data_IF_403125975288
#
_entry.id   IF_403125975288
#
_cell.length_a   1.000
_cell.length_b   1.000
_cell.length_c   1.000
_cell.angle_alpha   90.00
_cell.angle_beta   90.00
_cell.angle_gamma   90.00
#
_symmetry.space_group_name_H-M   'P 1'
#
loop_
_entity.id
_entity.type
_entity.pdbx_description
1 polymer ?
#
# COMPACT_ATOMS: atom_id res chain seq x y z
N UNK A 1 39.91 -14.91 -14.34
CA UNK A 1 38.78 -14.98 -15.39
C UNK A 1 38.31 -16.06 -14.90
N UNK A 2 38.02 -16.81 -13.97
CA UNK A 2 36.91 -17.58 -13.17
C UNK A 2 35.89 -16.60 -12.53
N UNK A 3 36.34 -15.90 -12.34
CA UNK A 3 35.36 -14.62 -10.99
C UNK A 3 34.76 -13.81 -12.26
N UNK A 4 34.68 -13.39 -13.62
CA UNK A 4 33.94 -12.92 -14.74
C UNK A 4 33.02 -13.93 -15.32
N UNK A 5 33.15 -15.03 -15.49
CA UNK A 5 32.35 -15.92 -15.34
C UNK A 5 31.40 -16.89 -14.73
N UNK A 6 31.75 -16.42 -13.22
CA UNK A 6 30.63 -16.48 -12.27
C UNK A 6 29.34 -15.81 -12.10
N UNK A 7 29.94 -14.56 -12.58
CA UNK A 7 28.86 -13.14 -12.23
C UNK A 7 28.03 -13.10 -13.60
N UNK A 8 28.72 -13.66 -14.93
CA UNK A 8 27.92 -14.01 -15.99
C UNK A 8 26.74 -15.20 -16.59
N UNK A 9 27.15 -16.09 -15.30
CA UNK A 9 26.19 -17.52 -15.16
C UNK A 9 25.42 -16.54 -14.25
N UNK A 10 25.55 -15.92 -12.94
CA UNK A 10 23.77 -15.60 -11.98
C UNK A 10 23.41 -14.87 -12.79
N UNK A 11 24.03 -13.74 -14.01
CA UNK A 11 22.74 -13.20 -14.74
C UNK A 11 22.10 -14.25 -16.08
N UNK A 12 22.79 -14.97 -16.40
CA UNK A 12 22.40 -16.01 -17.24
C UNK A 12 21.41 -16.81 -16.89
N UNK A 13 21.43 -17.12 -15.39
CA UNK A 13 20.32 -18.06 -14.69
C UNK A 13 19.12 -16.79 -14.43
N UNK A 14 19.30 -15.41 -14.11
CA UNK A 14 18.40 -14.69 -14.07
C UNK A 14 18.06 -14.63 -15.40
N UNK A 15 18.38 -14.34 -16.23
CA UNK A 15 18.00 -14.07 -17.37
C UNK A 15 16.91 -15.42 -17.99
N UNK A 16 17.77 -16.74 -18.22
CA UNK A 16 16.74 -17.89 -18.39
C UNK A 16 15.94 -18.37 -17.52
N UNK A 17 15.63 -17.73 -16.44
CA UNK A 17 14.58 -17.84 -15.41
C UNK A 17 13.32 -16.86 -15.92
N UNK A 18 13.68 -16.11 -16.80
CA UNK A 18 12.89 -14.68 -16.20
C UNK A 18 11.33 -15.21 -17.52
N UNK A 19 11.83 -15.78 -17.99
CA UNK A 19 10.33 -16.31 -19.23
C UNK A 19 9.50 -17.46 -18.29
N UNK A 20 10.07 -18.26 -17.59
CA UNK A 20 9.49 -19.24 -16.08
C UNK A 20 8.80 -18.65 -15.79
N UNK A 21 9.56 -17.07 -14.94
CA UNK A 21 9.13 -16.31 -13.84
C UNK A 21 7.71 -15.20 -14.30
N UNK A 22 7.71 -14.99 -15.33
CA UNK A 22 6.82 -14.05 -16.53
C UNK A 22 5.54 -14.90 -16.33
N UNK A 23 5.76 -15.95 -16.85
CA UNK A 23 5.22 -17.28 -16.86
C UNK A 23 3.86 -17.28 -15.97
N UNK A 24 4.97 -17.56 -15.10
CA UNK A 24 4.14 -17.77 -13.27
C UNK A 24 3.34 -16.75 -13.03
N UNK A 25 3.85 -15.74 -13.05
CA UNK A 25 3.23 -14.09 -12.89
C UNK A 25 1.93 -14.58 -13.73
N UNK A 26 1.92 -14.46 -14.85
CA UNK A 26 0.55 -14.62 -15.85
C UNK A 26 -0.01 -15.15 -15.12
N UNK A 27 0.28 -16.78 -14.87
CA UNK A 27 -0.72 -17.75 -14.25
C UNK A 27 -1.44 -16.97 -13.01
N UNK A 28 -0.88 -16.31 -11.96
CA UNK A 28 -1.61 -15.68 -10.68
C UNK A 28 -2.42 -14.42 -11.16
N UNK A 29 -3.59 -14.89 -10.76
CA UNK A 29 -4.55 -13.56 -11.42
C UNK A 29 -4.08 -12.06 -10.99
N UNK A 30 -3.72 -11.79 -9.59
CA UNK A 30 -3.20 -10.66 -9.35
C UNK A 30 -2.07 -10.10 -10.15
N UNK A 31 -1.16 -11.24 -10.34
CA UNK A 31 0.06 -10.86 -11.14
C UNK A 31 -0.12 -10.27 -12.57
N UNK A 32 -1.18 -10.98 -13.28
CA UNK A 32 -1.37 -10.49 -14.65
C UNK A 32 -2.09 -9.48 -14.83
N UNK A 33 -3.11 -8.92 -13.89
CA UNK A 33 -3.23 -7.59 -13.71
C UNK A 33 -2.74 -6.52 -13.77
N UNK A 34 -1.48 -6.92 -12.82
CA UNK A 34 -0.30 -5.59 -12.53
C UNK A 34 0.82 -5.78 -13.88
N UNK A 35 0.91 -7.03 -14.31
CA UNK A 35 1.54 -6.88 -15.26
C UNK A 35 1.23 -6.17 -16.52
N UNK A 36 0.03 -6.55 -17.02
CA UNK A 36 -0.75 -5.92 -18.03
C UNK A 36 -0.80 -4.60 -17.68
N UNK A 37 -1.01 -3.27 -16.62
CA UNK A 37 -0.85 -2.34 -16.56
C UNK A 37 0.73 -1.95 -16.42
N UNK A 38 1.15 -2.22 -15.95
CA UNK A 38 2.86 -2.00 -16.29
C UNK A 38 3.27 -1.99 -17.68
N UNK A 39 2.57 -2.94 -18.23
CA UNK A 39 3.03 -3.10 -19.55
C UNK A 39 1.98 -1.72 -20.47
N UNK A 40 1.23 -1.88 -20.70
CA UNK A 40 0.71 -0.02 -20.96
C UNK A 40 1.47 0.41 -20.24
N UNK A 41 1.99 0.61 -19.11
CA UNK A 41 2.82 2.08 -18.80
C UNK A 41 3.55 2.58 -19.58
N UNK A 42 4.47 0.83 -19.69
CA UNK A 42 5.62 1.12 -20.12
C UNK A 42 5.64 1.55 -21.64
N UNK A 43 4.77 0.93 -22.31
CA UNK A 43 4.41 1.37 -23.96
C UNK A 43 3.92 3.08 -23.88
N UNK A 44 3.09 3.49 -23.04
CA UNK A 44 2.77 5.00 -23.35
C UNK A 44 4.18 5.49 -22.74
N UNK A 45 5.15 5.61 -21.92
CA UNK A 45 6.20 5.80 -21.61
C UNK A 45 7.26 5.62 -22.95
N UNK A 46 7.99 4.91 -23.30
CA UNK A 46 8.29 4.50 -24.92
C UNK A 46 8.02 5.14 -25.74
N UNK A 47 6.70 4.87 -26.42
CA UNK A 47 6.42 5.81 -27.06
C UNK A 47 5.69 6.90 -26.72
N UNK A 48 5.67 7.89 -25.80
CA UNK A 48 5.00 8.72 -25.89
C UNK A 48 4.96 9.63 -26.51
N UNK A 49 6.32 9.96 -27.83
CA UNK A 49 6.31 10.94 -28.61
C UNK A 49 5.78 10.64 -30.05
N UNK A 50 5.32 9.27 -30.08
CA UNK A 50 4.48 9.09 -31.17
C UNK A 50 2.52 8.96 -30.75
N UNK A 51 2.58 8.62 -29.75
CA UNK A 51 0.91 8.37 -28.66
C UNK A 51 0.43 9.77 -28.94
N UNK A 52 1.27 10.81 -28.09
CA UNK A 52 0.89 12.40 -27.41
C UNK A 52 0.10 13.00 -28.92
N UNK A 53 -0.87 13.50 -28.77
CA UNK A 53 -0.99 14.59 -30.15
C UNK A 53 -0.13 16.04 -30.48
N UNK A 54 0.86 16.44 -28.97
CA UNK A 54 1.20 17.24 -29.00
C UNK A 54 2.43 17.01 -28.21
N UNK A 55 3.82 17.87 -28.03
CA UNK A 55 4.52 17.94 -28.00
C UNK A 55 4.48 18.94 -26.48
N UNK A 56 4.45 18.66 -25.49
CA UNK A 56 4.08 19.48 -23.99
C UNK A 56 5.56 20.25 -23.79
N UNK A 57 6.48 19.95 -24.29
CA UNK A 57 8.02 20.56 -24.29
C UNK A 57 8.14 21.93 -25.54
N UNK A 58 6.79 21.65 -26.48
CA UNK A 58 7.50 22.71 -27.57
C UNK A 58 6.29 23.94 -27.13
N UNK A 59 6.85 25.12 -26.94
CA UNK A 59 6.07 26.24 -26.25
C UNK A 59 5.16 26.69 -27.96
N UNK A 60 5.53 26.03 -28.79
CA UNK A 60 4.84 26.71 -30.39
C UNK A 60 3.60 25.97 -30.14
N UNK A 61 3.14 24.54 -29.91
CA UNK A 61 2.50 24.08 -29.63
C UNK A 61 1.23 23.83 -28.47
N UNK A 62 1.59 25.21 -27.52
CA UNK A 62 0.49 25.43 -26.27
C UNK A 62 -0.78 26.22 -27.19
N UNK A 63 -2.08 26.15 -26.63
CA UNK A 63 -3.49 26.22 -27.03
C UNK A 63 -3.53 27.38 -25.42
N UNK A 64 -4.82 28.09 -26.22
CA UNK A 64 -5.32 28.68 -25.48
C UNK A 64 -5.51 28.02 -23.49
N UNK A 65 -4.97 28.91 -22.35
CA UNK A 65 -5.05 28.27 -21.25
C UNK A 65 -6.43 27.95 -20.66
N UNK A 66 -6.63 27.17 -20.31
CA UNK A 66 -7.72 26.44 -19.23
C UNK A 66 -9.00 26.21 -20.25
N UNK A 67 -8.38 25.88 -20.88
CA UNK A 67 -9.73 25.11 -22.29
C UNK A 67 -10.06 23.64 -22.19
N UNK A 68 -11.42 23.97 -21.53
CA UNK A 68 -12.25 22.67 -21.50
C UNK A 68 -12.19 21.27 -22.82
N UNK A 69 -12.42 20.22 -21.82
CA UNK A 69 -12.21 18.88 -23.01
C UNK A 69 -12.89 19.22 -24.29
N UNK A 70 -12.60 18.58 -25.54
CA UNK A 70 -12.76 18.54 -26.69
C UNK A 70 -12.03 17.79 -28.23
N UNK A 71 -12.47 17.75 -28.89
CA UNK A 71 -11.96 17.00 -29.98
C UNK A 71 -10.31 17.25 -30.21
N UNK A 72 -10.35 18.34 -30.19
CA UNK A 72 -8.80 18.81 -30.71
C UNK A 72 -7.90 18.76 -29.51
N UNK A 73 -8.26 19.28 -28.05
CA UNK A 73 -7.51 18.78 -26.62
C UNK A 73 -9.00 17.89 -25.60
N UNK A 74 -8.61 16.25 -25.65
CA UNK A 74 -9.32 15.23 -24.93
C UNK A 74 -9.29 15.52 -23.69
N UNK A 75 -8.19 16.60 -23.00
CA UNK A 75 -8.37 16.57 -21.59
C UNK A 75 -8.28 17.99 -20.97
N UNK A 76 -8.72 19.15 -22.29
CA UNK A 76 -8.21 20.24 -22.34
C UNK A 76 -6.56 20.65 -22.10
N UNK A 77 -6.75 21.55 -21.63
CA UNK A 77 -5.63 22.14 -21.59
C UNK A 77 -5.48 23.10 -20.21
N UNK A 78 -3.71 22.87 -19.54
CA UNK A 78 -3.22 23.74 -18.16
C UNK A 78 -3.32 24.92 -18.36
N UNK A 79 -4.69 25.49 -16.80
CA UNK A 79 -4.95 26.58 -16.75
C UNK A 79 -3.28 27.85 -16.46
N UNK A 80 -2.16 26.96 -16.38
CA UNK A 80 -1.15 27.63 -15.90
C UNK A 80 -0.28 28.17 -17.30
N UNK A 81 -0.32 27.34 -18.25
CA UNK A 81 0.71 27.38 -18.91
C UNK A 81 -0.25 26.88 -20.74
N UNK A 82 -1.11 26.29 -20.64
CA UNK A 82 -1.96 26.49 -21.69
C UNK A 82 -0.93 25.02 -22.96
N UNK A 83 -0.62 23.62 -22.18
CA UNK A 83 -0.34 22.69 -22.25
C UNK A 83 -1.47 21.91 -22.67
N UNK A 84 -1.28 20.66 -23.58
CA UNK A 84 -2.57 19.80 -23.78
C UNK A 84 -2.37 18.89 -22.62
N UNK A 85 -3.35 18.58 -21.44
CA UNK A 85 -3.31 17.68 -19.97
C UNK A 85 -2.98 16.59 -20.70
N UNK A 86 -3.77 15.72 -22.25
CA UNK A 86 -3.54 14.13 -22.45
C UNK A 86 -2.39 14.24 -22.55
N UNK A 87 -1.77 14.90 -23.37
CA UNK A 87 -0.22 14.92 -24.18
C UNK A 87 0.65 14.94 -22.59
N UNK A 88 0.57 15.64 -21.58
CA UNK A 88 1.18 16.07 -20.00
C UNK A 88 1.21 14.60 -19.67
N UNK A 89 -0.36 14.06 -19.46
CA UNK A 89 -0.26 12.53 -19.16
C UNK A 89 0.20 11.61 -19.61
N UNK A 90 0.56 11.39 -21.08
CA UNK A 90 1.48 10.43 -21.61
C UNK A 90 2.96 10.32 -21.07
N UNK A 91 3.27 12.14 -21.59
CA UNK A 91 4.61 12.42 -21.06
C UNK A 91 4.84 12.22 -19.26
N UNK A 92 4.26 12.34 -18.64
CA UNK A 92 4.16 12.64 -17.21
C UNK A 92 4.73 10.69 -16.98
N UNK A 93 4.06 9.88 -17.51
CA UNK A 93 4.43 8.37 -17.80
C UNK A 93 5.67 8.21 -17.58
N UNK A 94 6.78 9.05 -18.36
CA UNK A 94 7.87 8.39 -18.54
C UNK A 94 8.74 9.14 -16.96
N UNK A 95 8.56 10.56 -16.73
CA UNK A 95 9.49 10.65 -15.46
C UNK A 95 8.87 9.96 -14.48
N UNK A 96 7.60 10.22 -13.95
CA UNK A 96 7.31 8.84 -12.62
C UNK A 96 7.59 7.83 -12.70
N UNK A 97 7.39 7.07 -13.71
CA UNK A 97 8.08 5.77 -14.14
C UNK A 97 9.24 5.55 -13.82
N UNK A 98 10.36 6.01 -14.28
CA UNK A 98 11.66 5.99 -14.21
C UNK A 98 12.23 6.35 -13.08
N UNK A 99 11.09 7.37 -12.09
CA UNK A 99 11.59 7.78 -11.14
C UNK A 99 11.67 6.83 -9.97
N UNK A 100 10.62 6.32 -9.89
CA UNK A 100 10.12 4.72 -9.13
C UNK A 100 10.77 3.92 -9.16
N UNK A 101 10.79 3.33 -10.78
CA UNK A 101 11.86 2.53 -10.76
C UNK A 101 13.37 2.15 -10.27
N UNK A 102 13.40 3.35 -10.93
CA UNK A 102 15.50 3.12 -11.05
C UNK A 102 15.60 3.43 -9.10
N UNK A 103 15.15 4.23 -8.52
CA UNK A 103 14.79 4.55 -7.24
C UNK A 103 15.02 3.62 -5.98
N UNK A 104 13.57 2.57 -6.78
CA UNK A 104 13.29 1.36 -6.02
C UNK A 104 14.74 0.31 -6.66
N UNK A 105 14.95 -0.08 -7.10
CA UNK A 105 15.98 -0.83 -7.76
C UNK A 105 17.36 -0.16 -6.92
N UNK A 106 17.35 0.79 -6.91
CA UNK A 106 18.72 1.62 -6.15
C UNK A 106 18.95 1.19 -4.39
N UNK A 107 17.70 1.47 -4.13
CA UNK A 107 17.30 1.40 -2.79
C UNK A 107 17.11 -0.14 -2.50
N UNK A 108 16.39 -1.15 -2.94
CA UNK A 108 16.87 -2.57 -3.29
C UNK A 108 18.16 -2.81 -3.10
N UNK A 109 19.12 -2.25 -3.82
CA UNK A 109 20.62 -2.79 -4.01
C UNK A 109 21.02 -2.44 -2.55
N UNK A 110 21.22 -1.23 -2.13
CA UNK A 110 21.26 -0.84 -0.93
C UNK A 110 21.10 -1.52 -0.21
N UNK A 111 19.67 -1.73 0.24
CA UNK A 111 19.25 -2.24 1.41
C UNK A 111 19.64 -3.84 1.28
N UNK A 112 19.78 -4.42 0.41
CA UNK A 112 20.35 -5.65 0.14
C UNK A 112 21.73 -6.10 0.43
N UNK A 113 22.79 -4.96 0.35
CA UNK A 113 23.74 -4.83 0.77
C UNK A 113 23.75 -4.99 2.06
N UNK A 114 23.60 -3.79 2.47
CA UNK A 114 23.99 -3.62 4.01
C UNK A 114 23.06 -4.31 5.18
N UNK A 115 21.41 -4.95 4.92
CA UNK A 115 21.20 -6.02 5.41
C UNK A 115 21.75 -7.18 5.27
N UNK A 116 22.40 -7.78 4.14
CA UNK A 116 23.00 -8.99 4.50
C UNK A 116 24.54 -8.86 5.09
N UNK A 117 24.91 -7.72 4.91
CA UNK A 117 25.82 -7.50 5.47
C UNK A 117 26.00 -7.50 7.26
N UNK A 118 25.04 -6.50 7.69
CA UNK A 118 24.12 -6.88 8.93
C UNK A 118 24.24 -8.39 9.98
N UNK A 119 23.39 -8.72 8.95
CA UNK A 119 22.90 -9.97 9.29
C UNK A 119 24.05 -11.31 9.21
N UNK A 120 24.73 -11.48 8.53
CA UNK A 120 25.24 -12.59 8.58
C UNK A 120 26.79 -12.65 9.09
N UNK A 121 27.41 -11.18 9.08
CA UNK A 121 28.72 -10.70 9.44
C UNK A 121 28.67 -10.51 11.01
N UNK A 122 27.77 -9.44 11.64
CA UNK A 122 26.85 -10.05 12.90
C UNK A 122 28.07 -9.30 13.48
N UNK A 123 27.90 -8.82 14.93
CA UNK A 123 28.81 -8.41 15.80
C UNK A 123 29.18 -6.79 15.63
N UNK A 124 30.10 -6.13 15.40
CA UNK A 124 30.40 -4.77 15.33
C UNK A 124 29.69 -4.04 13.79
N UNK A 125 30.17 -4.48 13.35
CA UNK A 125 29.67 -4.54 11.55
C UNK A 125 27.98 -4.15 11.40
N UNK A 126 27.09 -5.29 12.18
CA UNK A 126 25.71 -5.34 12.71
C UNK A 126 25.54 -3.83 13.33
N UNK A 127 25.89 -3.58 14.49
CA UNK A 127 25.63 -2.48 15.34
C UNK A 127 25.74 -1.53 14.59
N UNK A 128 26.98 -1.21 14.05
CA UNK A 128 27.18 0.12 13.33
C UNK A 128 26.08 0.21 12.17
N UNK A 129 25.77 -0.30 11.53
CA UNK A 129 24.76 -0.62 10.20
C UNK A 129 23.36 0.00 10.81
N UNK A 130 22.85 -0.83 12.10
CA UNK A 130 22.15 -0.63 12.69
C UNK A 130 21.53 0.36 13.01
N UNK A 131 22.37 1.04 13.84
CA UNK A 131 22.93 2.23 14.52
C UNK A 131 22.43 3.31 13.80
N UNK A 132 22.92 3.69 12.42
CA UNK A 132 22.87 4.17 11.41
C UNK A 132 21.58 4.01 11.11
N UNK A 133 20.37 3.10 10.74
CA UNK A 133 19.48 2.72 10.64
C UNK A 133 18.70 3.03 11.15
N UNK A 134 18.94 3.03 12.73
CA UNK A 134 18.02 3.33 13.71
C UNK A 134 17.98 5.29 14.04
N UNK A 135 18.80 5.65 14.33
CA UNK A 135 19.25 7.32 13.98
C UNK A 135 17.88 7.56 12.52
N UNK A 136 18.23 6.83 11.62
CA UNK A 136 17.72 7.39 9.89
C UNK A 136 15.93 7.41 10.32
N UNK A 137 15.60 6.32 10.80
CA UNK A 137 14.24 6.05 11.20
C UNK A 137 13.48 6.77 11.50
N UNK A 138 14.22 7.29 12.75
CA UNK A 138 13.39 8.35 13.47
C UNK A 138 13.33 9.68 13.07
N UNK A 139 13.87 10.41 12.17
CA UNK A 139 13.45 11.04 11.42
C UNK A 139 12.90 10.82 10.03
N UNK A 140 11.26 11.76 9.61
CA UNK A 140 10.36 11.53 9.40
C UNK A 140 10.88 11.97 7.32
N UNK A 141 10.69 10.54 6.85
CA UNK A 141 11.45 10.69 4.77
C UNK A 141 11.07 11.94 4.60
N UNK A 142 9.87 12.39 4.51
CA UNK A 142 9.48 13.09 3.82
C UNK A 142 9.98 14.49 3.90
N UNK A 143 9.40 15.24 5.48
CA UNK A 143 10.52 16.38 5.77
C UNK A 143 12.00 16.25 5.25
N UNK A 144 12.41 15.08 5.65
CA UNK A 144 14.22 15.32 5.16
C UNK A 144 14.57 15.39 3.56
N UNK A 145 13.70 14.76 2.77
CA UNK A 145 13.54 14.74 1.27
C UNK A 145 13.61 16.23 1.09
N UNK A 146 12.41 16.76 1.61
CA UNK A 146 11.94 18.20 1.44
C UNK A 146 13.25 19.06 1.71
N UNK A 147 13.63 18.91 2.87
CA UNK A 147 15.35 19.63 3.33
C UNK A 147 15.84 19.59 2.32
N UNK A 148 16.44 18.08 1.75
CA UNK A 148 17.55 18.27 1.01
C UNK A 148 17.42 18.48 -0.20
N UNK A 149 16.22 18.60 -0.92
CA UNK A 149 16.10 19.06 -2.44
C UNK A 149 15.93 20.43 -2.42
N UNK A 150 15.47 20.92 -1.16
CA UNK A 150 16.21 22.47 -1.06
C UNK A 150 17.80 23.24 -0.85
N UNK A 151 18.10 22.27 -0.49
CA UNK A 151 19.74 22.61 -0.23
C UNK A 151 20.41 22.19 -1.48
N UNK A 152 20.23 21.08 -1.75
CA UNK A 152 21.01 20.16 -3.03
C UNK A 152 20.29 20.29 -4.52
N UNK A 153 19.50 21.44 -4.45
CA UNK A 153 18.78 21.36 -5.85
C UNK A 153 17.41 20.12 -6.22
N UNK A 154 16.74 20.40 -7.20
CA UNK A 154 15.42 19.71 -7.61
C UNK A 154 15.83 18.95 -8.92
N UNK A 155 17.46 18.77 -8.89
CA UNK A 155 17.38 17.68 -10.27
C UNK A 155 17.05 15.96 -10.30
N UNK A 156 16.74 15.74 -11.25
CA UNK A 156 16.03 14.47 -10.94
C UNK A 156 17.28 13.15 -10.69
N UNK A 157 18.67 13.62 -10.94
CA UNK A 157 19.52 12.78 -9.95
C UNK A 157 19.46 13.25 -8.70
N UNK A 158 19.63 14.45 -7.97
CA UNK A 158 19.42 14.76 -6.76
C UNK A 158 18.18 13.98 -5.90
N UNK A 159 17.16 14.23 -6.70
CA UNK A 159 15.66 13.72 -6.53
C UNK A 159 16.18 11.83 -5.63
N UNK A 160 16.51 11.25 -7.11
CA UNK A 160 16.42 9.86 -6.70
C UNK A 160 18.08 9.79 -5.75
N UNK A 161 19.18 10.50 -6.12
CA UNK A 161 20.03 10.19 -4.80
C UNK A 161 19.47 10.49 -3.71
N UNK A 162 18.74 11.16 -2.92
CA UNK A 162 18.14 11.49 -1.89
C UNK A 162 16.97 10.29 -1.32
N UNK A 163 16.37 10.21 -1.94
CA UNK A 163 15.38 8.97 -1.95
C UNK A 163 16.49 7.41 -1.44
N UNK A 164 17.27 7.53 -2.23
CA UNK A 164 18.10 6.06 -2.42
C UNK A 164 18.82 6.33 -0.98
N UNK A 165 19.07 7.71 -0.66
CA UNK A 165 19.96 7.31 0.26
C UNK A 165 19.77 7.09 1.79
N UNK A 166 17.92 7.23 2.20
CA UNK A 166 17.33 7.40 3.27
C UNK A 166 16.35 6.21 2.78
N UNK A 167 16.40 6.21 2.12
CA UNK A 167 15.36 4.65 1.37
C UNK A 167 15.36 3.86 1.44
N UNK A 168 16.55 3.09 2.29
CA UNK A 168 17.66 2.03 2.04
C UNK A 168 16.99 1.28 3.09
N UNK A 169 16.55 1.69 4.98
CA UNK A 169 16.93 1.61 5.71
C UNK A 169 16.06 0.47 6.00
N UNK A 170 14.43 0.93 6.16
CA UNK A 170 13.53 -0.19 6.07
C UNK A 170 13.84 -1.73 5.80
N UNK A 171 14.21 -1.51 4.65
CA UNK A 171 14.36 -2.71 3.62
C UNK A 171 16.08 -3.32 4.08
N UNK A 172 16.81 -2.92 4.39
CA UNK A 172 18.25 -3.31 5.19
C UNK A 172 17.74 -4.35 6.22
N UNK A 173 16.85 -3.39 7.20
CA UNK A 173 16.21 -3.96 8.61
C UNK A 173 15.59 -5.80 8.43
N UNK A 174 14.53 -5.30 7.49
CA UNK A 174 14.00 -6.78 6.89
C UNK A 174 14.66 -7.77 6.47
N UNK A 175 15.64 -7.12 5.30
CA UNK A 175 16.60 -8.40 4.91
C UNK A 175 17.54 -8.90 6.33
N UNK A 176 17.56 -8.04 6.84
CA UNK A 176 19.09 -8.74 8.17
C UNK A 176 18.07 -9.62 8.86
N UNK A 177 16.80 -9.34 9.15
CA UNK A 177 16.03 -10.19 9.90
C UNK A 177 15.86 -11.44 9.05
N UNK A 178 15.66 -11.66 8.44
CA UNK A 178 15.47 -13.25 7.33
C UNK A 178 17.02 -13.62 7.07
N UNK A 179 18.41 -12.69 7.02
CA UNK A 179 19.57 -13.37 7.12
C UNK A 179 20.03 -14.27 8.22
N UNK A 180 19.74 -13.45 9.61
CA UNK A 180 19.83 -14.17 10.42
C UNK A 180 19.13 -15.69 10.41
N UNK A 181 17.75 -15.88 10.40
CA UNK A 181 16.95 -17.22 10.06
C UNK A 181 18.35 -17.90 9.29
N UNK A 182 18.22 -17.56 7.80
CA UNK A 182 18.97 -18.10 6.86
C UNK A 182 20.42 -18.40 7.18
N UNK A 183 20.97 -17.55 8.01
CA UNK A 183 22.51 -17.99 8.53
C UNK A 183 22.98 -19.22 9.30
N UNK A 184 21.64 -19.96 9.95
CA UNK A 184 21.44 -20.96 11.00
C UNK A 184 21.08 -22.25 10.35
N UNK A 185 21.16 -21.83 8.67
CA UNK A 185 20.49 -23.31 8.34
C UNK A 185 21.43 -24.28 7.92
N UNK A 186 21.42 -25.62 7.95
CA UNK A 186 22.21 -26.53 7.79
C UNK A 186 23.35 -26.13 6.37
N UNK A 187 22.49 -26.01 5.42
CA UNK A 187 23.37 -26.17 3.87
C UNK A 187 24.62 -25.02 4.03
N UNK A 188 23.96 -23.43 4.93
CA UNK A 188 24.78 -22.84 5.20
C UNK A 188 26.27 -22.92 6.29
N UNK A 189 25.56 -23.87 7.15
CA UNK A 189 27.07 -24.33 7.78
C UNK A 189 27.69 -25.59 7.69
N UNK A 190 27.54 -26.33 6.71
CA UNK A 190 27.85 -27.20 5.93
C UNK A 190 29.18 -26.47 5.23
N UNK A 191 28.36 -25.27 4.06
CA UNK A 191 29.35 -24.61 3.71
C UNK A 191 30.47 -24.03 3.83
N UNK A 192 30.03 -23.27 5.54
CA UNK A 192 30.74 -22.75 6.36
C UNK A 192 31.77 -23.86 7.17
N UNK A 193 31.61 -25.23 7.01
CA UNK A 193 32.69 -25.91 7.70
C UNK A 193 33.50 -26.66 6.52
N UNK A 194 33.27 -26.63 5.40
CA UNK A 194 33.67 -26.91 4.44
C UNK A 194 34.47 -26.10 3.64
N UNK A 195 35.14 -24.67 4.83
CA UNK A 195 36.18 -24.01 4.80
C UNK A 195 35.33 -22.23 4.13
N UNK A 196 34.46 -22.41 3.06
CA UNK A 196 33.76 -21.52 2.12
C UNK A 196 34.45 -20.15 2.65
N UNK A 197 34.55 -19.04 2.19
CA UNK A 197 34.63 -18.02 2.73
C UNK A 197 33.29 -16.87 3.01
N UNK A 198 33.83 -16.11 3.70
CA UNK A 198 32.10 -15.25 4.27
C UNK A 198 31.23 -14.74 2.68
N UNK A 199 32.69 -13.86 1.82
CA UNK A 199 31.99 -13.49 0.97
C UNK A 199 31.33 -14.46 -0.44
N UNK A 200 32.05 -15.59 -0.32
CA UNK A 200 31.32 -16.70 -0.98
C UNK A 200 30.06 -16.88 -0.85
N UNK A 201 30.04 -17.08 0.79
CA UNK A 201 28.78 -17.60 1.61
C UNK A 201 27.69 -16.81 1.06
N UNK A 202 27.37 -15.19 1.47
CA UNK A 202 27.32 -14.31 1.33
C UNK A 202 26.13 -14.16 -0.38
N UNK A 203 27.40 -14.20 -1.54
CA UNK A 203 26.71 -14.32 -2.74
C UNK A 203 26.20 -15.56 -3.44
N UNK A 204 26.62 -16.31 -2.51
CA UNK A 204 26.50 -17.87 -3.54
C UNK A 204 24.96 -18.41 -2.46
N UNK A 205 24.91 -18.50 -1.56
CA UNK A 205 23.79 -19.15 -0.37
C UNK A 205 22.86 -18.20 0.04
N UNK A 206 23.36 -16.84 0.67
CA UNK A 206 22.50 -15.84 1.28
C UNK A 206 21.53 -15.17 0.61
N UNK A 207 22.37 -14.92 -0.79
CA UNK A 207 21.94 -13.96 -1.59
C UNK A 207 20.98 -14.42 -2.38
N UNK A 208 21.17 -15.32 -2.83
CA UNK A 208 20.02 -16.07 -3.88
C UNK A 208 18.72 -16.89 -3.02
N UNK A 209 19.28 -17.30 -1.17
CA UNK A 209 17.75 -17.38 -0.75
C UNK A 209 16.99 -16.22 0.11
N UNK A 210 17.49 -14.81 -0.08
CA UNK A 210 16.58 -13.59 0.34
C UNK A 210 15.62 -12.97 -1.27
N UNK A 211 16.42 -13.60 -2.16
CA UNK A 211 16.07 -13.04 -3.38
C UNK A 211 14.79 -12.59 -4.11
N UNK A 212 13.89 -13.83 -3.51
CA UNK A 212 12.50 -14.05 -3.19
C UNK A 212 11.62 -12.62 -3.07
N UNK A 213 12.40 -12.24 -1.79
CA UNK A 213 11.89 -10.63 -0.93
C UNK A 213 12.50 -9.74 -1.40
N UNK A 214 13.72 -10.03 -1.83
CA UNK A 214 13.91 -8.96 -2.83
C UNK A 214 13.66 -8.28 -3.57
N UNK A 215 12.89 -9.25 -4.75
CA UNK A 215 12.13 -8.57 -5.90
C UNK A 215 10.86 -8.17 -5.26
N UNK A 216 9.98 -9.14 -4.41
CA UNK A 216 8.98 -8.70 -4.17
C UNK A 216 8.90 -7.36 -3.32
N UNK A 217 10.19 -6.85 -2.33
CA UNK A 217 9.95 -5.65 -1.74
C UNK A 217 10.87 -4.68 -2.72
N UNK A 218 11.40 -4.49 -4.27
CA UNK A 218 11.66 -3.95 -4.94
C UNK A 218 10.33 -2.94 -5.53
N UNK A 219 9.20 -4.36 -5.67
CA UNK A 219 8.14 -3.73 -6.29
C UNK A 219 7.42 -2.86 -5.48
N UNK A 220 7.30 -3.51 -4.40
CA UNK A 220 6.37 -2.26 -3.10
C UNK A 220 7.16 -1.04 -2.91
N UNK A 221 8.52 -1.00 -2.44
CA UNK A 221 9.11 0.34 -2.42
C UNK A 221 9.31 1.55 -3.70
N UNK A 222 9.32 0.58 -5.05
CA UNK A 222 9.41 1.37 -6.28
C UNK A 222 7.72 2.35 -6.18
N UNK A 223 6.54 1.54 -5.93
CA UNK A 223 5.24 2.08 -5.83
C UNK A 223 5.58 3.10 -4.59
N UNK A 224 5.79 3.37 -3.44
CA UNK A 224 6.43 4.12 -2.44
C UNK A 224 7.05 5.35 -2.39
N UNK A 225 7.95 5.08 -3.56
CA UNK A 225 8.56 6.12 -4.09
C UNK A 225 8.07 6.87 -5.57
N UNK A 226 7.05 6.18 -5.79
CA UNK A 226 6.48 6.88 -7.02
C UNK A 226 5.45 8.03 -6.10
N UNK A 227 4.48 7.58 -5.09
CA UNK A 227 4.02 8.41 -4.52
C UNK A 227 4.84 9.14 -3.85
N UNK A 228 5.55 8.76 -2.97
CA UNK A 228 6.22 10.32 -2.15
C UNK A 228 7.29 11.20 -3.59
N UNK A 229 7.80 10.88 -4.64
CA UNK A 229 7.83 11.80 -5.54
C UNK A 229 6.70 12.27 -6.10
N UNK A 230 5.57 11.42 -6.68
CA UNK A 230 4.51 12.65 -6.43
C UNK A 230 3.84 13.64 -5.85
N UNK A 231 3.82 13.59 -4.34
CA UNK A 231 4.00 14.58 -2.89
C UNK A 231 4.78 15.24 -3.05
N UNK A 232 6.09 15.00 -3.22
CA UNK A 232 7.16 16.20 -3.56
C UNK A 232 7.24 17.50 -4.30
N UNK A 233 6.81 16.55 -5.55
CA UNK A 233 6.47 17.41 -7.09
C UNK A 233 5.12 17.99 -6.63
N UNK A 234 4.31 17.47 -5.85
CA UNK A 234 2.97 18.34 -6.07
C UNK A 234 3.02 19.52 -5.05
N UNK A 235 4.18 19.33 -4.01
CA UNK A 235 4.76 20.56 -2.84
C UNK A 235 5.71 21.56 -3.59
N UNK A 236 6.14 21.53 -5.24
CA UNK A 236 6.75 22.37 -6.25
C UNK A 236 7.91 22.02 -5.98
N UNK A 237 8.41 20.74 -4.95
CA UNK A 237 10.05 20.56 -5.11
C UNK A 237 10.63 19.51 -5.58
N UNK A 238 9.75 19.17 -7.13
CA UNK A 238 10.21 18.38 -8.09
C UNK A 238 10.86 18.92 -9.12
N UNK A 239 11.14 18.03 -10.17
CA UNK A 239 12.49 18.75 -10.97
C UNK A 239 11.35 19.72 -12.08
N UNK A 240 11.54 21.00 -12.46
CA UNK A 240 10.50 22.11 -12.83
C UNK A 240 10.93 21.94 -14.07
N UNK A 241 11.69 21.48 -14.65
CA UNK A 241 11.83 21.28 -16.52
C UNK A 241 11.16 20.24 -16.59
N UNK A 242 10.63 18.94 -15.60
CA UNK A 242 10.16 17.36 -16.48
C UNK A 242 8.64 17.87 -16.09
N UNK A 243 7.81 16.80 -16.99
CA UNK A 243 6.48 16.76 -16.59
C UNK A 243 6.83 15.57 -16.16
N UNK A 244 5.53 15.30 -14.66
CA UNK A 244 5.19 14.54 -13.73
C UNK A 244 4.31 14.64 -13.36
N UNK A 245 3.19 13.37 -12.99
CA UNK A 245 2.32 13.15 -12.64
C UNK A 245 1.76 14.36 -11.19
N UNK A 246 3.34 14.37 -10.42
CA UNK A 246 2.88 15.39 -9.14
C UNK A 246 2.94 16.58 -9.46
N UNK A 247 3.96 16.72 -10.39
CA UNK A 247 3.99 18.26 -11.59
C UNK A 247 2.36 18.69 -12.20
N UNK A 248 1.73 17.93 -12.43
CA UNK A 248 0.59 18.11 -13.32
C UNK A 248 -0.23 18.56 -11.76
N UNK A 249 -0.07 17.79 -11.04
CA UNK A 249 -1.36 17.91 -9.67
C UNK A 249 -0.97 19.55 -9.15
N UNK A 250 0.52 19.63 -9.48
CA UNK A 250 0.67 21.16 -8.35
C UNK A 250 0.35 22.28 -9.30
N UNK A 251 0.32 22.37 -10.96
CA UNK A 251 -0.15 22.65 -11.96
C UNK A 251 -2.15 23.63 -11.66
N UNK A 252 -2.53 22.06 -11.27
CA UNK A 252 -3.74 22.23 -10.92
C UNK A 252 -4.38 22.56 -9.81
N UNK A 253 -3.37 22.76 -8.86
CA UNK A 253 -3.92 23.70 -7.44
C UNK A 253 -3.51 24.81 -7.72
N UNK A 254 -2.40 25.27 -8.18
CA UNK A 254 -1.98 26.33 -8.01
C UNK A 254 -2.62 27.78 -8.81
N UNK A 255 -3.11 26.97 -10.26
CA UNK A 255 -4.21 27.17 -11.16
C UNK A 255 -5.51 27.19 -10.46
N UNK A 256 -5.55 26.79 -9.75
CA UNK A 256 -6.98 26.79 -8.95
C UNK A 256 -8.08 26.00 -9.78
N UNK A 257 -7.79 25.28 -10.04
CA UNK A 257 -8.41 23.50 -11.52
C UNK A 257 -9.83 23.28 -10.34
N UNK A 258 -9.66 23.24 -8.92
CA UNK A 258 -11.03 23.44 -8.13
C UNK A 258 -12.50 24.30 -8.16
N UNK A 259 -11.44 25.82 -8.20
CA UNK A 259 -12.29 26.45 -8.12
C UNK A 259 -13.25 26.78 -9.37
N UNK A 260 -12.04 26.45 -10.59
CA UNK A 260 -12.98 27.19 -11.81
C UNK A 260 -13.62 25.29 -12.66
N UNK A 261 -13.52 24.76 -11.84
CA UNK A 261 -14.56 23.26 -12.52
C UNK A 261 -13.48 22.11 -13.34
N UNK A 262 -11.94 22.90 -13.48
CA UNK A 262 -11.51 21.78 -14.07
C UNK A 262 -10.98 20.56 -13.39
N UNK A 263 -12.16 19.68 -13.02
CA UNK A 263 -11.56 18.47 -11.99
C UNK A 263 -11.33 17.34 -13.31
N UNK A 264 -10.69 17.34 -14.39
CA UNK A 264 -10.12 16.31 -15.14
C UNK A 264 -8.73 16.52 -15.01
N UNK A 265 -8.27 18.04 -14.81
CA UNK A 265 -7.03 18.11 -14.67
C UNK A 265 -6.13 17.88 -13.77
N UNK A 266 -6.96 17.70 -12.42
CA UNK A 266 -6.56 16.57 -11.01
C UNK A 266 -6.48 15.22 -11.49
N UNK A 267 -7.96 14.23 -12.04
CA UNK A 267 -8.09 13.22 -11.93
C UNK A 267 -7.35 12.58 -12.92
N UNK A 268 -6.69 12.99 -14.19
CA UNK A 268 -6.21 12.47 -14.86
C UNK A 268 -4.43 11.83 -14.59
N UNK A 269 -3.50 12.70 -13.97
CA UNK A 269 -2.76 12.79 -12.94
C UNK A 269 -2.75 11.43 -12.01
N UNK A 270 -3.84 11.64 -11.32
CA UNK A 270 -3.94 11.08 -10.04
C UNK A 270 -4.61 9.58 -10.79
N UNK A 271 -5.79 9.21 -11.72
CA UNK A 271 -5.63 7.82 -12.22
C UNK A 271 -4.04 7.38 -12.29
N UNK A 272 -3.34 8.34 -12.96
CA UNK A 272 -1.62 7.90 -13.26
C UNK A 272 -0.85 7.45 -12.44
N UNK A 273 -0.94 8.08 -11.35
CA UNK A 273 -0.45 7.45 -10.05
C UNK A 273 -0.97 6.58 -9.75
N UNK A 274 -2.00 6.25 -9.46
CA UNK A 274 -2.86 5.30 -8.89
C UNK A 274 -2.69 3.72 -9.63
N UNK A 275 -3.05 4.08 -11.18
CA UNK A 275 -2.47 2.78 -11.44
C UNK A 275 -0.88 2.23 -11.42
N UNK A 276 -0.45 3.41 -11.41
CA UNK A 276 1.16 2.93 -11.86
C UNK A 276 1.55 1.91 -10.27
N UNK A 277 1.46 2.42 -8.98
CA UNK A 277 0.86 2.11 -7.60
C UNK A 277 0.22 1.06 -7.68
N UNK A 278 -1.00 1.00 -7.92
CA UNK A 278 -1.73 -0.36 -8.36
C UNK A 278 -0.57 -1.48 -8.63
N UNK A 279 -0.13 -1.30 -9.74
CA UNK A 279 0.31 -2.35 -10.88
C UNK A 279 1.40 -2.81 -10.03
N UNK A 280 2.37 -2.15 -9.24
CA UNK A 280 3.66 -2.26 -9.01
C UNK A 280 3.07 -3.54 -7.19
N UNK A 281 2.07 -2.96 -6.51
CA UNK A 281 1.40 -3.46 -5.48
C UNK A 281 1.07 -4.51 -5.82
N UNK A 282 0.34 -4.98 -7.00
CA UNK A 282 0.19 -6.23 -7.43
C UNK A 282 1.08 -7.06 -7.89
N UNK A 283 1.97 -6.73 -8.87
CA UNK A 283 2.96 -7.40 -8.59
C UNK A 283 3.79 -8.23 -7.35
N UNK A 284 3.98 -7.23 -7.10
CA UNK A 284 4.46 -7.73 -5.18
C UNK A 284 4.29 -8.38 -4.67
N UNK A 285 2.72 -8.41 -4.31
CA UNK A 285 2.29 -9.18 -3.67
C UNK A 285 2.21 -10.35 -4.80
N UNK A 286 1.56 -10.77 -5.69
CA UNK A 286 1.65 -11.74 -6.01
C UNK A 286 2.93 -12.62 -6.57
N UNK A 287 4.24 -12.13 -6.32
CA UNK A 287 5.57 -12.69 -5.93
C UNK A 287 5.97 -13.36 -4.98
N UNK A 288 4.93 -12.44 -3.67
CA UNK A 288 5.06 -13.09 -2.25
C UNK A 288 4.61 -13.99 -2.56
N UNK A 289 2.82 -14.50 -3.16
CA UNK A 289 2.27 -15.51 -2.85
C UNK A 289 2.98 -17.09 -3.79
N UNK A 290 3.38 -16.49 -4.86
CA UNK A 290 4.56 -17.82 -5.65
C UNK A 290 5.46 -18.22 -5.18
N UNK A 291 6.57 -17.18 -4.16
CA UNK A 291 7.73 -17.49 -3.93
C UNK A 291 7.53 -18.22 -2.60
N UNK A 292 6.21 -17.98 -1.86
CA UNK A 292 6.44 -18.56 -0.49
C UNK A 292 5.20 -19.55 -0.78
N UNK A 293 5.71 -20.64 -0.58
CA UNK A 293 4.92 -21.94 -0.25
C UNK A 293 4.05 -22.04 0.88
N UNK A 294 4.13 -21.57 1.94
CA UNK A 294 3.40 -21.52 3.08
C UNK A 294 1.86 -21.05 2.72
N UNK A 295 1.63 -19.75 2.01
CA UNK A 295 0.33 -19.41 1.64
C UNK A 295 -0.37 -20.19 0.74
N UNK A 296 0.14 -21.01 -0.26
CA UNK A 296 -0.51 -22.07 -0.75
C UNK A 296 -1.33 -23.26 -0.19
N UNK A 297 -1.24 -23.19 1.00
CA UNK A 297 -2.73 -24.00 2.06
C UNK A 297 -3.52 -22.94 2.66
N UNK A 298 -3.54 -21.72 2.29
CA UNK A 298 -4.99 -21.22 2.22
C UNK A 298 -6.55 -21.34 2.43
N UNK A 299 -6.37 -22.64 1.32
CA UNK A 299 -7.81 -22.64 0.65
C UNK A 299 -8.25 -24.37 1.94
N UNK A 300 -7.84 -24.09 3.02
CA UNK A 300 -8.03 -25.42 3.86
C UNK A 300 -8.96 -24.92 4.46
N UNK A 301 -9.36 -23.50 5.67
CA UNK A 301 -10.12 -22.83 5.66
C UNK A 301 -11.32 -22.62 5.11
N UNK A 302 -11.54 -22.24 3.76
CA UNK A 302 -12.51 -22.06 3.13
C UNK A 302 -13.38 -23.90 2.90
N UNK A 303 -12.39 -24.96 2.68
CA UNK A 303 -13.26 -26.36 2.78
C UNK A 303 -13.73 -26.70 4.31
N UNK A 304 -13.27 -26.21 5.21
CA UNK A 304 -13.41 -26.14 6.43
C UNK A 304 -14.81 -25.70 6.53
N UNK A 305 -14.83 -24.18 6.38
CA UNK A 305 -16.28 -23.66 6.51
C UNK A 305 -17.38 -24.25 5.94
N UNK A 306 -16.94 -24.86 4.18
CA UNK A 306 -18.03 -25.37 3.41
C UNK A 306 -18.44 -26.50 4.21
N UNK A 307 -17.43 -27.53 5.07
CA UNK A 307 -17.96 -28.42 5.57
C UNK A 307 -18.54 -28.43 6.82
N UNK A 308 -18.55 -27.49 7.17
CA UNK A 308 -19.29 -26.97 8.53
C UNK A 308 -20.54 -26.64 8.58
N UNK A 309 -20.81 -25.93 7.07
CA UNK A 309 -22.31 -25.35 6.78
C UNK A 309 -23.18 -26.46 6.30
N UNK A 310 -22.69 -27.64 5.75
CA UNK A 310 -23.52 -28.08 5.76
C UNK A 310 -23.83 -29.47 6.33
N UNK A 311 -23.16 -29.66 7.69
CA UNK A 311 -23.52 -31.01 8.68
C UNK A 311 -24.03 -30.16 9.47
N UNK A 312 -23.97 -29.23 9.89
CA UNK A 312 -25.19 -28.34 10.95
C UNK A 312 -26.04 -28.04 10.41
N UNK A 313 -26.39 -27.45 9.50
CA UNK A 313 -27.72 -27.12 8.87
C UNK A 313 -28.46 -28.56 8.43
N UNK A 314 -27.78 -29.51 8.24
CA UNK A 314 -28.86 -30.88 7.73
C UNK A 314 -28.74 -31.26 9.13
N UNK A 315 -27.86 -31.56 10.06
CA UNK A 315 -28.34 -32.15 11.39
C UNK A 315 -29.31 -30.96 12.73
N UNK A 316 -29.31 -30.23 12.66
CA UNK A 316 -30.47 -29.11 12.93
C UNK A 316 -31.88 -29.45 12.24
N UNK A 317 -31.75 -28.87 11.14
CA UNK A 317 -33.10 -29.24 10.35
C UNK A 317 -33.61 -30.87 10.37
N UNK A 318 -33.19 -32.29 9.97
CA UNK A 318 -33.33 -32.93 10.88
C UNK A 318 -33.96 -33.32 12.00
N UNK A 319 -33.18 -32.46 13.13
CA UNK A 319 -34.11 -32.61 14.59
C UNK A 319 -35.40 -31.85 14.58
N UNK A 320 -35.20 -31.04 14.24
CA UNK A 320 -36.63 -30.11 13.69
C UNK A 320 -37.79 -30.50 13.36
N UNK A 321 -37.32 -31.81 12.03
CA UNK A 321 -38.28 -32.68 11.59
C UNK A 321 -38.82 -33.85 12.41
N UNK A 322 -37.60 -34.55 13.20
CA UNK A 322 -38.00 -35.55 14.45
C UNK A 322 -38.71 -34.70 15.39
N UNK A 323 -38.62 -33.50 16.34
CA UNK A 323 -39.54 -33.10 17.09
C UNK A 323 -40.65 -32.89 16.47
N UNK A 324 -40.91 -32.48 15.09
CA UNK A 324 -42.50 -32.30 14.53
C UNK A 324 -43.15 -34.00 14.39
N UNK A 325 -42.31 -34.96 14.43
CA UNK A 325 -42.83 -35.72 14.10
C UNK A 325 -43.48 -36.77 15.55
N UNK A 326 -42.82 -36.41 16.33
CA UNK A 326 -42.91 -36.83 17.55
C UNK A 326 -44.12 -36.16 18.36
N UNK A 327 -43.89 -34.88 18.05
CA UNK A 327 -45.50 -34.06 18.46
C UNK A 327 -46.94 -34.25 17.55
N UNK A 328 -47.01 -34.65 16.50
CA UNK A 328 -47.98 -35.59 15.53
C UNK A 328 -48.44 -36.85 16.24
N UNK A 329 -47.50 -37.57 17.07
CA UNK A 329 -48.27 -38.97 17.62
C UNK A 329 -48.24 -39.07 18.85
N UNK A 330 -48.09 -38.14 19.67
CA UNK A 330 -49.02 -37.94 20.81
C UNK A 330 -50.19 -37.71 20.77
N UNK A 331 -50.60 -36.62 20.18
CA UNK A 331 -51.57 -35.74 20.06
C UNK A 331 -53.45 -37.01 19.83
N UNK A 332 -52.82 -38.15 19.40
CA UNK A 332 -54.01 -39.22 19.08
C UNK A 332 -54.06 -40.42 19.70
N UNK A 333 -54.43 -40.42 21.04
CA UNK A 333 -54.75 -41.65 21.40
C UNK A 333 -54.94 -41.47 23.29
N UNK A 334 -56.77 -41.59 23.41
CA UNK A 334 -56.86 -42.39 24.69
C UNK A 334 -57.20 -41.19 25.99
N UNK A 335 -58.19 -40.73 26.26
CA UNK A 335 -58.97 -40.27 27.40
C UNK A 335 -58.89 -42.12 28.69
N UNK A 336 -59.01 -41.75 29.41
CA UNK A 336 -59.82 -42.23 30.71
C UNK A 336 -58.95 -43.26 31.48
N UNK A 337 -59.01 -42.92 32.99
CA UNK A 337 -59.43 -43.62 33.93
C UNK A 337 -58.10 -43.68 34.97
N UNK A 338 -58.50 -43.03 36.00
CA UNK A 338 -57.81 -43.35 37.61
C UNK A 338 -58.72 -43.66 38.57
N UNK A 339 -58.60 -44.39 39.19
CA UNK A 339 -59.66 -44.61 40.67
C UNK A 339 -58.56 -45.54 41.12
N UNK A 340 -58.24 -44.36 42.27
CA UNK A 340 -57.16 -44.88 43.15
C UNK A 340 -57.40 -45.82 44.28
N UNK A 341 -57.12 -46.68 45.06
CA UNK A 341 -56.64 -47.40 46.42
C UNK A 341 -55.51 -46.72 47.13
N UNK A 342 -55.11 -45.76 47.76
CA UNK A 342 -54.22 -45.98 48.75
C UNK A 342 -53.04 -47.01 49.08
N UNK A 343 -52.09 -46.56 49.80
CA UNK A 343 -51.10 -46.51 50.63
C UNK A 343 -49.40 -47.08 50.22
N UNK A 344 -48.24 -46.14 50.15
CA UNK A 344 -47.68 -45.89 50.80
C UNK A 344 -45.66 -46.55 50.88
N UNK A 345 -45.24 -45.38 51.09
CA UNK A 345 -43.90 -45.24 51.29
C UNK A 345 -43.43 -45.20 49.82
N UNK A 346 -42.42 -43.71 49.93
CA UNK A 346 -41.32 -42.64 50.28
C UNK A 346 -41.32 -42.14 49.85
N UNK A 347 -41.49 -40.71 50.25
CA UNK A 347 -40.08 -39.32 50.16
C UNK A 347 -40.20 -38.40 48.78
N UNK A 348 -40.95 -37.76 48.92
CA UNK A 348 -40.62 -36.25 48.37
C UNK A 348 -41.04 -34.76 49.14
N UNK A 349 -40.88 -33.76 49.19
CA UNK A 349 -41.37 -32.85 48.31
C UNK A 349 -40.49 -32.08 47.61
N UNK A 350 -40.71 -31.37 46.88
CA UNK A 350 -41.94 -30.41 45.91
C UNK A 350 -41.19 -29.15 45.61
N UNK A 351 -41.53 -29.01 44.25
CA UNK A 351 -41.60 -27.85 43.10
C UNK A 351 -42.69 -26.40 43.94
N UNK A 352 -42.20 -25.55 43.27
CA UNK A 352 -43.00 -24.30 42.75
C UNK A 352 -43.44 -23.15 43.18
N UNK A 353 -44.06 -22.41 42.66
CA UNK A 353 -44.06 -20.73 43.69
C UNK A 353 -45.08 -20.05 43.88
N UNK A 354 -45.11 -18.96 44.36
CA UNK A 354 -46.06 -17.11 44.44
C UNK A 354 -45.60 -16.36 44.30
N UNK A 355 -45.23 -15.20 43.27
CA UNK A 355 -46.20 -13.76 42.97
C UNK A 355 -46.08 -13.05 44.10
N UNK A 356 -45.91 -12.01 43.51
CA UNK A 356 -46.19 -10.30 43.88
C UNK A 356 -45.77 -9.72 45.47
N UNK A 357 -44.95 -8.92 45.51
CA UNK A 357 -45.20 -7.17 45.38
C UNK A 357 -43.65 -6.68 45.07
N UNK A 358 -44.76 -5.16 44.14
CA UNK A 358 -43.90 -4.47 43.61
C UNK A 358 -42.75 -3.89 44.61
N UNK A 359 -41.78 -3.09 43.19
CA UNK A 359 -41.72 -1.76 43.37
C UNK A 359 -40.83 -1.06 42.26
N UNK A 360 -42.13 -0.37 41.27
CA UNK A 360 -41.59 0.43 40.24
C UNK A 360 -39.54 0.69 39.69
N UNK A 361 -39.93 0.53 38.31
CA UNK A 361 -38.82 1.39 37.55
C UNK A 361 -39.96 3.18 37.71
N UNK A 362 -38.77 3.75 37.02
CA UNK A 362 -38.99 4.42 35.75
C UNK A 362 -37.60 4.94 35.24
N UNK A 363 -37.30 4.65 33.91
CA UNK A 363 -36.81 5.10 33.12
C UNK A 363 -37.40 6.29 32.37
N UNK A 364 -36.80 7.20 31.87
CA UNK A 364 -37.21 8.42 31.06
C UNK A 364 -36.94 10.02 31.01
N UNK A 365 -35.31 10.19 30.60
CA UNK A 365 -35.47 11.34 29.67
C UNK A 365 -35.28 12.45 30.18
N UNK A 366 -34.62 13.48 28.58
CA UNK A 366 -33.81 14.52 28.55
C UNK A 366 -34.54 16.45 28.28
N UNK A 367 -34.05 17.39 29.23
CA UNK A 367 -34.36 18.43 28.26
C UNK A 367 -33.29 19.54 28.58
N UNK A 368 -32.93 20.33 28.15
CA UNK A 368 -32.16 21.18 27.10
C UNK A 368 -33.26 22.59 27.90
N UNK A 369 -31.80 23.53 27.90
CA UNK A 369 -32.74 25.00 28.10
C UNK A 369 -31.40 25.95 29.02
N UNK A 370 -31.56 27.22 28.25
CA UNK A 370 -30.45 28.59 28.76
C UNK A 370 -29.52 28.21 29.67
N UNK A 371 -29.11 29.78 29.24
CA UNK A 371 -28.46 30.67 27.93
C UNK A 371 -27.31 31.59 28.10
N UNK A 372 -26.56 31.82 27.70
CA UNK A 372 -25.53 32.93 26.67
C UNK A 372 -25.59 34.07 27.96
N UNK A 373 -24.84 35.07 28.14
CA UNK A 373 -24.24 35.98 27.08
C UNK A 373 -22.74 35.99 27.24
N UNK A 374 -22.21 36.22 25.75
CA UNK A 374 -21.71 37.31 25.20
C UNK A 374 -20.95 38.74 25.77
N UNK A 375 -19.97 38.65 25.44
CA UNK A 375 -18.78 39.88 25.44
C UNK A 375 -18.50 40.33 24.38
N UNK A 376 -19.06 41.93 23.97
CA UNK A 376 -18.58 42.34 22.50
C UNK A 376 -17.77 43.09 22.82
N UNK A 377 -17.02 43.75 22.07
CA UNK A 377 -15.60 43.92 21.80
C UNK A 377 -15.74 45.62 22.45
N UNK A 378 -14.16 46.07 22.67
CA UNK A 378 -14.41 47.85 23.52
C UNK A 378 -14.01 48.08 22.26
N UNK A 379 -15.27 49.07 22.06
CA UNK A 379 -14.54 50.60 21.67
C UNK A 379 -13.68 51.67 22.80
N UNK A 380 -12.41 52.31 22.05
CA UNK A 380 -12.07 53.46 23.09
C UNK A 380 -11.73 54.29 21.83
N UNK A 381 -12.69 55.49 22.12
CA UNK A 381 -12.38 56.50 21.45
C UNK A 381 -11.39 57.34 21.30
N UNK A 382 -11.17 57.71 20.02
CA UNK A 382 -9.98 58.73 19.66
C UNK A 382 -10.81 60.07 19.43
N UNK A 383 -11.09 60.98 19.82
CA UNK A 383 -11.25 62.35 19.33
C UNK A 383 -10.33 63.62 18.37
N UNK A 384 -10.50 63.76 17.48
CA UNK A 384 -10.14 64.87 16.91
C UNK A 384 -8.83 65.65 17.67
N UNK A 385 -7.63 66.01 17.01
CA UNK A 385 -7.70 67.32 16.36
C UNK A 385 -6.09 67.40 15.16
N UNK A 386 -6.19 68.55 14.70
CA UNK A 386 -5.41 69.27 13.75
C UNK A 386 -4.36 69.10 12.44
N UNK A 387 -4.53 69.64 11.27
CA UNK A 387 -3.47 70.60 10.64
C UNK A 387 -2.51 69.31 9.07
N UNK A 388 -3.12 69.38 8.03
CA UNK A 388 -2.91 70.36 7.28
C UNK A 388 -1.73 70.60 6.30
N UNK A 389 -1.87 70.57 5.14
CA UNK A 389 -0.83 71.31 4.25
C UNK A 389 0.44 70.49 3.71
N UNK A 390 0.60 70.61 2.32
CA UNK A 390 1.48 70.80 1.50
C UNK A 390 2.01 69.21 1.11
N UNK A 391 1.60 68.66 0.15
CA UNK A 391 1.92 69.45 -1.71
C UNK A 391 0.96 68.84 -2.93
#
# INVERSE_FOLDING_TARGET
MKTLKSIGLFFKRLAFGTGGFIKKLWQHKQGRVGLIIVTFLAILAIFAPLIAPYDPYDVTQRAEKGLTPSWEHLLGTSITTGQDIFSMLIYGTRSSLSIGLITGVVIAVLGSLLGIAAGYLGGWVDTLIMRVVDVLLVIPTLPLVIVMTNVLGTSYAVIVLVFAAFGWTGLARVIRAQVMLIKNANYVKAAELSGASKWYIMWRHILPAVSNLLIMSTALTSAGIMVAEAGLSFLGLGNPTAISWGKMLADAQSGGAMLFGHWWSILAPGVGIFLSVYSFMRIGLALEEILNPRMRKGSSMIKVFKHLNNTYLDEVFSSMDEESKLKGEYAGGATVALNTDTQQTTGVPELVPAEAVAESAPAVTPAAGAAVPAEKPAKKRKNNKDAGEKR
#
